data_IF_443880464143
#
_entry.id   IF_443880464143
#
_cell.length_a   1.000
_cell.length_b   1.000
_cell.length_c   1.000
_cell.angle_alpha   90.00
_cell.angle_beta   90.00
_cell.angle_gamma   90.00
#
_symmetry.space_group_name_H-M   'P 1'
#
loop_
_entity.id
_entity.type
_entity.pdbx_description
1 polymer ?
#
# COMPACT_ATOMS: atom_id res chain seq x y z
N UNK A 1 63.08 -5.41 39.13
CA UNK A 1 62.06 -6.04 38.97
C UNK A 1 61.10 -4.06 38.75
N UNK A 2 61.39 -4.13 37.38
CA UNK A 2 60.47 -3.07 36.56
C UNK A 2 59.99 -3.90 35.23
N UNK A 3 58.92 -4.27 35.35
CA UNK A 3 58.87 -5.05 33.70
C UNK A 3 57.06 -5.40 33.72
N UNK A 4 56.62 -5.06 34.74
CA UNK A 4 54.96 -5.44 34.74
C UNK A 4 53.72 -4.54 34.20
N UNK A 5 54.61 -2.91 34.99
CA UNK A 5 54.32 -1.96 34.62
C UNK A 5 53.68 -0.83 33.31
N UNK A 6 54.89 -1.02 32.79
CA UNK A 6 54.59 -0.75 31.44
C UNK A 6 53.80 -1.12 30.32
N UNK A 7 53.85 -2.46 30.29
CA UNK A 7 52.46 -3.58 29.27
C UNK A 7 50.64 -3.04 30.09
N UNK A 8 50.89 -3.07 31.20
CA UNK A 8 49.04 -2.22 31.31
C UNK A 8 49.09 -1.28 30.72
N UNK A 9 49.87 0.04 30.96
CA UNK A 9 49.91 1.15 30.50
C UNK A 9 49.32 1.18 28.82
N UNK A 10 50.13 0.56 27.70
CA UNK A 10 50.21 0.31 26.78
C UNK A 10 48.95 -0.54 26.14
N UNK A 11 48.09 -1.68 27.09
CA UNK A 11 46.78 -1.98 27.04
C UNK A 11 46.26 -1.30 27.38
N UNK A 12 46.07 -0.56 28.20
CA UNK A 12 45.19 0.36 28.62
C UNK A 12 44.85 1.77 27.60
N UNK A 13 46.03 2.16 26.96
CA UNK A 13 46.04 3.00 25.77
C UNK A 13 45.75 2.99 24.49
N UNK A 14 46.12 1.32 24.07
CA UNK A 14 45.39 1.04 23.08
C UNK A 14 43.77 0.64 23.06
N UNK A 15 43.26 0.03 24.14
CA UNK A 15 41.90 0.01 24.28
C UNK A 15 41.21 0.98 24.26
N UNK A 16 41.74 2.27 25.06
CA UNK A 16 41.18 3.48 24.70
C UNK A 16 40.80 4.21 23.65
N UNK A 17 41.89 4.15 22.49
CA UNK A 17 41.96 4.47 20.99
C UNK A 17 40.98 3.42 20.48
N UNK A 18 41.22 2.42 20.75
CA UNK A 18 39.91 1.03 20.31
C UNK A 18 38.72 2.01 19.85
N UNK A 19 38.31 2.38 21.81
CA UNK A 19 37.12 2.45 21.89
C UNK A 19 36.68 4.44 21.19
N UNK A 20 37.82 4.73 20.90
CA UNK A 20 37.23 6.17 20.37
C UNK A 20 37.30 6.22 18.96
N UNK A 21 37.49 4.96 18.53
CA UNK A 21 37.49 4.77 17.11
C UNK A 21 35.93 4.30 16.66
N UNK A 22 35.72 3.12 17.55
CA UNK A 22 34.18 2.86 17.27
C UNK A 22 33.54 4.06 18.14
N UNK A 23 33.40 4.64 18.80
CA UNK A 23 32.94 5.69 19.08
C UNK A 23 32.87 7.01 17.76
N UNK A 24 33.41 7.13 17.13
CA UNK A 24 33.73 7.74 16.05
C UNK A 24 33.32 7.45 15.07
N UNK A 25 33.58 5.87 14.58
CA UNK A 25 32.71 5.41 13.47
C UNK A 25 31.44 5.47 13.85
N UNK A 26 30.92 4.97 15.37
CA UNK A 26 29.21 4.93 15.48
C UNK A 26 28.47 6.50 15.28
N UNK A 27 29.43 7.72 15.47
CA UNK A 27 28.68 8.78 15.49
C UNK A 27 28.70 9.53 14.41
N UNK A 28 29.96 9.21 13.51
CA UNK A 28 30.12 9.58 12.00
C UNK A 28 30.27 8.77 10.88
N UNK A 29 29.72 7.65 10.99
CA UNK A 29 28.98 6.46 10.08
C UNK A 29 27.62 7.16 9.55
N UNK A 30 27.20 7.86 8.78
CA UNK A 30 26.16 8.10 8.46
C UNK A 30 25.10 7.12 8.27
N UNK A 31 23.76 7.76 9.27
CA UNK A 31 22.81 6.73 9.58
C UNK A 31 22.34 6.35 8.45
N UNK A 32 23.08 5.20 8.03
CA UNK A 32 22.04 4.24 6.73
C UNK A 32 20.80 4.75 6.65
N UNK A 33 20.41 5.52 5.59
CA UNK A 33 19.23 6.21 5.19
C UNK A 33 18.19 4.31 5.51
N UNK A 34 16.99 4.24 6.79
CA UNK A 34 16.17 3.53 6.56
C UNK A 34 15.67 3.33 5.24
N UNK A 35 15.38 2.40 5.16
CA UNK A 35 14.64 1.56 3.46
C UNK A 35 13.53 2.64 3.77
N UNK A 36 12.80 3.39 3.08
CA UNK A 36 12.32 4.09 3.12
C UNK A 36 10.97 2.92 3.02
N UNK A 37 10.19 3.32 4.20
CA UNK A 37 9.00 2.24 4.31
C UNK A 37 8.01 2.78 3.37
N UNK A 38 7.56 1.99 1.82
CA UNK A 38 6.62 2.19 0.89
C UNK A 38 5.32 2.20 2.29
N UNK A 39 4.71 3.58 1.52
CA UNK A 39 3.49 3.76 2.36
C UNK A 39 2.28 3.50 1.09
N UNK A 40 1.61 2.13 1.70
CA UNK A 40 0.30 2.16 0.66
C UNK A 40 -0.25 3.39 0.83
N UNK A 41 -0.73 3.65 -0.76
CA UNK A 41 -1.91 4.55 -1.45
C UNK A 41 -2.75 4.44 -1.92
N UNK A 42 -4.32 4.81 -1.41
CA UNK A 42 -5.14 4.76 -2.08
C UNK A 42 -5.73 6.00 -2.20
N UNK A 43 -6.24 6.62 -3.35
CA UNK A 43 -6.81 7.92 -3.37
C UNK A 43 -7.82 8.15 -4.02
N UNK A 44 -9.09 8.17 -3.52
CA UNK A 44 -10.40 8.31 -4.40
C UNK A 44 -10.69 9.32 -4.32
N UNK A 45 -11.39 10.38 -5.43
CA UNK A 45 -11.81 11.51 -5.52
C UNK A 45 -13.24 11.62 -4.64
N UNK A 46 -13.41 12.87 -4.59
CA UNK A 46 -15.35 13.00 -4.06
C UNK A 46 -15.38 12.01 -2.79
N UNK A 47 -15.62 11.99 -2.00
CA UNK A 47 -16.46 11.86 -0.52
C UNK A 47 -15.96 10.37 -0.27
N UNK A 48 -14.77 9.70 -1.09
CA UNK A 48 -15.00 8.48 -0.64
C UNK A 48 -12.85 8.32 0.14
N UNK A 49 -12.86 7.90 1.05
CA UNK A 49 -11.15 7.32 1.70
C UNK A 49 -11.17 5.84 1.51
N UNK A 50 -10.25 5.64 0.28
CA UNK A 50 -9.89 4.16 1.40
C UNK A 50 -8.70 4.16 2.62
N UNK A 51 -9.29 3.49 3.27
CA UNK A 51 -8.52 3.31 4.74
C UNK A 51 -7.49 2.50 4.41
N UNK A 52 -7.47 1.10 3.81
CA UNK A 52 -6.65 -0.09 3.30
C UNK A 52 -6.54 -0.42 2.31
N UNK A 53 -5.43 -0.82 1.42
CA UNK A 53 -5.70 -1.56 0.21
C UNK A 53 -4.05 -2.39 -0.26
N UNK A 54 -4.48 -3.78 -0.49
CA UNK A 54 -3.69 -4.91 -0.81
C UNK A 54 -4.01 -5.45 -1.59
N UNK A 55 -2.76 -6.22 -2.37
CA UNK A 55 -2.94 -7.09 -3.25
C UNK A 55 -2.65 -8.88 -3.05
N UNK A 56 -3.95 -9.46 -2.98
CA UNK A 56 -3.38 -10.91 -3.02
C UNK A 56 -2.51 -11.49 -3.71
N UNK A 57 -1.27 -11.92 -2.89
CA UNK A 57 -0.72 -12.55 -3.70
C UNK A 57 -0.94 -13.71 -4.40
N UNK A 58 -0.06 -14.10 -5.81
CA UNK A 58 -0.63 -15.12 -6.45
C UNK A 58 -1.81 -15.40 -7.26
N UNK A 59 -2.55 -13.83 -7.00
CA UNK A 59 -3.75 -13.85 -7.93
C UNK A 59 -4.15 -12.48 -8.34
N UNK A 60 -3.56 -11.44 -7.95
CA UNK A 60 -3.44 -10.22 -8.28
C UNK A 60 -4.86 -9.51 -7.85
N UNK A 61 -5.48 -9.84 -6.86
CA UNK A 61 -7.07 -9.97 -6.68
C UNK A 61 -6.62 -8.30 -5.87
N UNK A 62 -7.45 -7.45 -5.91
CA UNK A 62 -7.71 -6.38 -4.70
C UNK A 62 -8.44 -6.24 -3.87
N UNK A 63 -7.92 -6.31 -2.55
CA UNK A 63 -8.21 -6.24 -1.41
C UNK A 63 -8.54 -4.53 -0.44
N UNK A 64 -9.40 -3.68 -0.69
CA UNK A 64 -9.84 -2.82 -0.02
C UNK A 64 -10.59 -2.25 1.00
N UNK A 65 -10.37 -1.75 2.07
CA UNK A 65 -11.63 -1.06 2.69
C UNK A 65 -11.79 0.85 2.40
N UNK A 66 -13.04 0.66 1.89
CA UNK A 66 -13.48 1.74 1.46
C UNK A 66 -14.80 2.76 2.57
N UNK A 67 -14.27 3.90 2.63
CA UNK A 67 -15.20 4.42 3.72
C UNK A 67 -16.08 5.96 2.48
N UNK A 68 -17.09 6.18 2.69
CA UNK A 68 -17.84 6.89 2.32
C UNK A 68 -18.62 8.14 2.55
N UNK A 69 -18.29 9.37 2.44
CA UNK A 69 -18.93 9.96 3.24
C UNK A 69 -19.94 11.19 2.26
N UNK A 70 -20.95 10.75 1.37
CA UNK A 70 -21.31 11.54 0.12
C UNK A 70 -22.97 12.43 0.98
N UNK A 71 -22.68 12.07 2.63
CA UNK A 71 -24.24 12.08 3.21
C UNK A 71 -25.44 11.41 2.67
N UNK A 72 -25.14 10.17 2.03
CA UNK A 72 -26.21 9.21 1.59
C UNK A 72 -25.85 8.31 1.75
N UNK A 73 -26.70 6.87 1.42
CA UNK A 73 -26.36 5.72 1.10
C UNK A 73 -26.09 5.38 -0.70
N UNK A 74 -24.70 5.11 -0.55
CA UNK A 74 -24.07 4.79 -1.99
C UNK A 74 -24.36 3.45 -2.22
N UNK A 75 -24.65 2.40 -3.41
CA UNK A 75 -24.72 1.28 -4.31
C UNK A 75 -23.16 1.49 -5.04
N UNK A 76 -22.30 0.75 -4.38
CA UNK A 76 -21.43 0.27 -5.48
C UNK A 76 -21.59 -0.30 -6.60
N UNK A 77 -21.45 -0.32 -7.46
CA UNK A 77 -22.19 -1.13 -8.73
C UNK A 77 -20.77 -1.80 -9.77
N UNK A 78 -19.88 -1.00 -9.68
CA UNK A 78 -18.83 -1.50 -10.63
C UNK A 78 -17.31 -1.06 -9.46
N UNK A 79 -16.07 -2.25 -9.83
CA UNK A 79 -14.85 -1.36 -9.37
C UNK A 79 -13.61 -2.16 -10.14
N UNK A 80 -12.76 -1.42 -10.58
CA UNK A 80 -11.67 -1.67 -11.58
C UNK A 80 -10.44 -1.13 -11.70
N UNK A 81 -9.67 -2.10 -11.06
CA UNK A 81 -8.13 -1.51 -11.08
C UNK A 81 -7.20 -1.79 -12.15
N UNK A 82 -6.48 -0.74 -12.81
CA UNK A 82 -5.73 -1.07 -13.62
C UNK A 82 -4.57 -0.07 -13.53
N UNK A 83 -3.39 -0.11 -14.82
CA UNK A 83 -2.34 0.64 -14.99
C UNK A 83 -2.86 1.10 -16.31
N UNK A 84 -3.43 1.27 -16.25
CA UNK A 84 -3.93 2.06 -17.58
C UNK A 84 -4.70 3.66 -17.11
N UNK A 85 -4.00 4.89 -17.62
CA UNK A 85 -4.53 5.86 -17.10
C UNK A 85 -5.79 6.50 -17.71
N UNK A 86 -6.53 5.77 -18.73
CA UNK A 86 -7.52 6.13 -19.28
C UNK A 86 -8.58 4.86 -18.88
N UNK A 87 -10.09 5.55 -18.89
CA UNK A 87 -10.57 5.03 -18.27
C UNK A 87 -11.09 3.38 -19.07
N UNK A 88 -11.51 2.47 -18.39
CA UNK A 88 -11.35 0.95 -18.75
C UNK A 88 -12.90 0.77 -18.67
N UNK A 89 -12.91 -0.52 -19.47
CA UNK A 89 -14.41 -1.16 -19.58
C UNK A 89 -14.45 -1.38 -18.12
N UNK A 90 -15.92 -0.67 -17.46
CA UNK A 90 -16.19 -1.30 -16.46
C UNK A 90 -17.13 -2.54 -15.92
N UNK A 91 -16.03 -3.31 -15.29
CA UNK A 91 -16.72 -4.35 -14.99
C UNK A 91 -17.64 -4.35 -13.97
N UNK A 92 -19.20 -4.83 -13.83
CA UNK A 92 -19.93 -5.07 -12.76
C UNK A 92 -19.44 -5.97 -11.96
N UNK A 93 -19.77 -5.94 -10.32
CA UNK A 93 -19.67 -7.02 -9.38
C UNK A 93 -21.06 -7.33 -9.13
N UNK A 94 -20.55 -8.65 -8.88
CA UNK A 94 -21.39 -9.57 -9.32
C UNK A 94 -22.72 -8.97 -8.16
N UNK A 95 -22.23 -8.91 -6.71
CA UNK A 95 -23.68 -8.65 -5.83
C UNK A 95 -23.06 -6.14 -5.88
N UNK A 96 -23.49 -5.72 -5.91
CA UNK A 96 -23.78 -4.53 -5.61
C UNK A 96 -23.54 -4.21 -4.05
N UNK A 97 -22.86 -3.57 -3.43
CA UNK A 97 -22.06 -3.14 -2.56
C UNK A 97 -22.94 -1.67 -1.71
N UNK A 98 -23.86 -1.69 -0.55
CA UNK A 98 -24.21 -1.08 0.01
C UNK A 98 -23.81 0.01 0.90
N UNK A 99 -22.95 1.27 0.92
CA UNK A 99 -22.91 1.37 1.78
C UNK A 99 -23.27 2.75 2.51
N UNK A 100 -23.59 3.08 4.06
CA UNK A 100 -23.94 4.17 4.41
C UNK A 100 -23.32 5.48 4.32
N UNK A 101 -23.60 6.34 4.43
CA UNK A 101 -22.59 7.60 5.13
C UNK A 101 -21.67 7.10 5.93
N UNK A 102 -20.80 7.58 6.09
CA UNK A 102 -19.86 7.55 7.31
C UNK A 102 -19.43 5.78 8.05
N UNK A 103 -19.62 5.16 7.19
CA UNK A 103 -19.66 3.51 7.40
C UNK A 103 -18.74 3.18 6.11
N UNK A 104 -17.94 1.88 6.45
CA UNK A 104 -16.81 1.29 5.59
C UNK A 104 -17.70 0.09 5.16
N UNK A 105 -16.68 -0.51 3.77
CA UNK A 105 -17.24 -1.63 2.88
C UNK A 105 -16.04 -2.31 2.80
N UNK A 106 -15.92 -3.30 3.35
CA UNK A 106 -14.78 -4.05 2.60
C UNK A 106 -15.06 -4.90 1.43
N UNK A 107 -14.22 -4.77 0.16
CA UNK A 107 -14.25 -5.19 -1.01
C UNK A 107 -13.55 -6.09 -1.37
N UNK A 108 -13.43 -7.60 -1.59
CA UNK A 108 -12.43 -8.08 -1.54
C UNK A 108 -12.43 -9.29 -2.56
N UNK A 109 -11.28 -9.96 -3.50
CA UNK A 109 -11.23 -10.78 -3.76
C UNK A 109 -11.99 -12.26 -3.35
N UNK A 110 -12.37 -12.23 -2.38
CA UNK A 110 -12.92 -13.67 -2.13
C UNK A 110 -13.98 -13.87 -0.67
N UNK A 111 -14.87 -14.53 -1.01
CA UNK A 111 -16.18 -15.11 -0.64
C UNK A 111 -17.07 -14.17 -0.47
N UNK A 112 -16.95 -13.07 -0.81
CA UNK A 112 -18.06 -11.98 -0.77
C UNK A 112 -18.71 -11.70 -2.04
N UNK A 113 -18.11 -12.40 -2.97
CA UNK A 113 -18.62 -13.02 -4.55
C UNK A 113 -18.12 -11.46 -5.76
N UNK A 114 -17.60 -10.43 -4.84
CA UNK A 114 -16.63 -9.50 -5.71
C UNK A 114 -15.87 -9.52 -5.91
N UNK A 115 -15.12 -10.03 -6.54
CA UNK A 115 -13.25 -10.03 -7.11
C UNK A 115 -13.18 -9.31 -7.94
N UNK A 116 -12.45 -8.13 -7.54
CA UNK A 116 -11.42 -7.19 -8.45
C UNK A 116 -10.21 -7.15 -8.80
N UNK A 117 -9.74 -8.05 -9.71
CA UNK A 117 -8.29 -8.64 -10.91
C UNK A 117 -8.14 -7.10 -10.96
N UNK A 118 -6.96 -6.74 -10.62
CA UNK A 118 -5.77 -5.85 -11.33
C UNK A 118 -5.52 -6.26 -12.79
N UNK A 119 -5.64 -5.26 -13.36
CA UNK A 119 -4.90 -5.54 -15.47
C UNK A 119 -4.01 -4.23 -15.11
N UNK A 120 -2.61 -5.10 -16.22
CA UNK A 120 -1.90 -4.85 -17.00
C UNK A 120 -2.25 -3.09 -17.84
N UNK A 121 -1.54 -2.25 -18.11
CA UNK A 121 -1.48 -1.21 -19.26
C UNK A 121 -1.77 -1.90 -20.65
N UNK A 122 -2.01 -3.28 -20.97
CA UNK A 122 -2.52 -3.72 -22.11
C UNK A 122 -3.81 -4.55 -21.90
N UNK A 123 -4.46 -4.56 -20.54
CA UNK A 123 -5.61 -4.93 -20.59
C UNK A 123 -5.93 -6.42 -19.96
N UNK A 124 -5.02 -7.06 -19.88
CA UNK A 124 -4.73 -8.57 -19.11
C UNK A 124 -4.63 -8.38 -18.07
N UNK A 125 -4.85 -8.99 -17.41
CA UNK A 125 -4.59 -9.44 -15.87
C UNK A 125 -3.15 -9.66 -15.56
N UNK A 126 -2.83 -8.30 -14.43
CA UNK A 126 -1.82 -8.37 -13.84
C UNK A 126 -1.13 -9.43 -13.63
N UNK A 127 0.53 -9.86 -14.06
CA UNK A 127 0.85 -10.97 -13.76
C UNK A 127 0.93 -11.20 -11.76
N UNK A 128 1.15 -12.47 -11.53
CA UNK A 128 1.26 -12.58 -9.90
C UNK A 128 2.43 -11.52 -9.58
N UNK A 129 2.61 -10.72 -8.86
CA UNK A 129 3.39 -9.87 -8.48
C UNK A 129 4.65 -11.05 -7.47
N UNK A 130 5.17 -11.06 -7.09
CA UNK A 130 6.46 -11.30 -6.23
C UNK A 130 6.27 -10.71 -5.00
N UNK A 131 6.29 -10.97 -3.96
CA UNK A 131 5.75 -10.62 -2.61
C UNK A 131 6.71 -9.27 -2.12
N UNK A 132 5.95 -8.19 -1.61
CA UNK A 132 7.03 -7.23 -1.55
C UNK A 132 7.13 -6.08 -2.90
N UNK A 133 6.65 -6.91 -3.90
CA UNK A 133 6.71 -6.24 -5.42
C UNK A 133 5.59 -4.78 -5.52
N UNK A 134 5.86 -3.74 -5.39
CA UNK A 134 4.76 -2.41 -5.25
C UNK A 134 3.99 -2.87 -7.16
N UNK A 135 2.37 -2.67 -6.99
CA UNK A 135 1.78 -2.31 -8.03
C UNK A 135 1.20 -0.74 -7.47
N UNK A 136 1.66 0.19 -8.84
CA UNK A 136 1.34 1.41 -9.44
C UNK A 136 0.56 1.29 -10.19
N UNK A 137 -1.08 2.27 -10.22
CA UNK A 137 -1.98 2.51 -11.33
C UNK A 137 -3.35 2.85 -10.80
N UNK A 138 -4.24 2.99 -11.33
CA UNK A 138 -5.75 3.56 -11.02
C UNK A 138 -6.85 3.02 -10.70
N UNK A 139 -7.81 3.18 -10.05
CA UNK A 139 -8.58 2.64 -9.36
C UNK A 139 -10.00 3.59 -10.21
N UNK A 140 -11.00 2.62 -10.39
CA UNK A 140 -11.96 3.44 -11.21
C UNK A 140 -13.07 2.48 -10.66
N UNK A 141 -14.16 3.31 -10.12
CA UNK A 141 -15.26 3.05 -9.27
C UNK A 141 -16.84 3.75 -10.12
N UNK A 142 -17.71 2.99 -9.79
CA UNK A 142 -19.13 3.14 -10.50
C UNK A 142 -19.99 3.30 -8.99
N UNK A 143 -20.90 3.79 -9.18
CA UNK A 143 -21.75 3.70 -7.58
C UNK A 143 -23.25 4.66 -7.87
N UNK A 144 -24.54 3.96 -7.56
CA UNK A 144 -25.75 4.44 -7.90
C UNK A 144 -26.07 5.26 -6.39
N UNK A 145 -26.05 7.02 -6.94
CA UNK A 145 -26.77 7.82 -6.09
C UNK A 145 -28.25 7.22 -5.31
N UNK A 146 -28.38 7.88 -4.56
CA UNK A 146 -30.34 7.92 -3.89
C UNK A 146 -31.20 8.02 -4.98
N UNK A 147 -30.94 8.86 -5.79
CA UNK A 147 -31.93 9.33 -6.98
C UNK A 147 -31.58 8.25 -8.35
N UNK A 148 -31.01 7.05 -7.88
CA UNK A 148 -30.30 5.68 -9.00
C UNK A 148 -29.52 6.58 -10.29
N UNK A 149 -29.00 7.71 -9.97
CA UNK A 149 -27.87 8.15 -10.88
C UNK A 149 -26.62 7.39 -11.47
N UNK A 150 -26.09 7.04 -12.05
CA UNK A 150 -24.65 6.37 -12.06
C UNK A 150 -23.84 7.45 -12.19
N UNK A 151 -22.93 7.36 -11.07
CA UNK A 151 -21.78 8.50 -10.45
C UNK A 151 -20.74 7.20 -10.62
N UNK A 152 -19.50 8.26 -11.43
CA UNK A 152 -18.43 7.90 -11.68
C UNK A 152 -17.11 8.27 -11.40
N UNK A 153 -15.68 7.48 -10.19
CA UNK A 153 -15.21 8.16 -9.53
C UNK A 153 -13.76 7.02 -10.08
N UNK A 154 -12.52 8.27 -9.93
CA UNK A 154 -11.70 8.11 -10.20
C UNK A 154 -10.64 7.75 -9.09
N UNK A 155 -9.51 7.05 -8.96
CA UNK A 155 -8.58 7.43 -8.02
C UNK A 155 -7.50 6.83 -8.87
N UNK A 156 -6.18 6.87 -7.59
CA UNK A 156 -5.12 6.35 -7.86
C UNK A 156 -4.41 5.33 -6.88
N UNK A 157 -4.11 4.58 -6.99
CA UNK A 157 -3.72 3.52 -5.79
C UNK A 157 -2.03 3.06 -6.00
N UNK A 158 -1.52 2.52 -4.81
CA UNK A 158 -0.05 1.88 -5.13
C UNK A 158 -0.15 1.13 -3.80
N UNK A 159 0.26 -0.59 -3.47
CA UNK A 159 0.18 -1.29 -2.88
C UNK A 159 1.22 -2.52 -3.42
N UNK A 160 1.09 -3.15 -2.63
CA UNK A 160 2.28 -4.07 -1.98
C UNK A 160 1.80 -5.17 -2.56
N UNK A 161 2.04 -6.81 -3.22
CA UNK A 161 1.62 -7.64 -2.93
C UNK A 161 1.95 -8.28 -1.92
N UNK A 162 1.19 -8.69 -0.87
CA UNK A 162 1.21 -9.34 0.37
C UNK A 162 0.60 -10.80 0.33
#
# INVERSE_FOLDING_TARGET
MKKGQATMREIGLAALIMIVLILYLYFTAPQLPEPAQFKEKCFLKENFTCRYVFLRRGSSRLELILEQNTGSTVNITSLVCTKRSQTPIMTPLNNSILITSGERAYISGGNSGNEVVCTESDGKTAPEGKLGEVYEGYLYMTYLDRLGNVVFVNGSIATKYS
#
